data_IF_112790326079
#
_entry.id   IF_112790326079
#
_cell.length_a   1.000
_cell.length_b   1.000
_cell.length_c   1.000
_cell.angle_alpha   90.00
_cell.angle_beta   90.00
_cell.angle_gamma   90.00
#
_symmetry.space_group_name_H-M   'P 1'
#
loop_
_entity.id
_entity.type
_entity.pdbx_description
1 polymer ?
#
# COMPACT_ATOMS: atom_id res chain seq x y z
N UNK A 1 16.86 -10.50 -81.38
CA UNK A 1 16.02 -11.43 -81.46
C UNK A 1 16.20 -12.34 -79.99
N UNK A 2 15.67 -12.58 -79.32
CA UNK A 2 14.20 -11.62 -78.82
C UNK A 2 14.46 -11.41 -77.07
N UNK A 3 14.09 -9.98 -76.80
CA UNK A 3 13.82 -9.30 -75.58
C UNK A 3 13.14 -10.33 -74.38
N UNK A 4 13.35 -10.06 -73.34
CA UNK A 4 12.38 -9.69 -72.47
C UNK A 4 12.98 -9.58 -70.62
N UNK A 5 12.52 -8.38 -69.79
CA UNK A 5 12.26 -8.56 -68.82
C UNK A 5 13.35 -8.59 -67.62
N UNK A 6 14.26 -8.18 -66.66
CA UNK A 6 13.39 -6.95 -65.29
C UNK A 6 13.58 -8.09 -64.54
N UNK A 7 14.12 -7.90 -63.29
CA UNK A 7 13.60 -7.51 -61.40
C UNK A 7 15.06 -6.19 -61.08
N UNK A 8 14.76 -5.10 -61.26
CA UNK A 8 15.81 -4.39 -60.23
C UNK A 8 15.14 -4.23 -58.93
N UNK A 9 16.23 -4.95 -57.98
CA UNK A 9 15.46 -4.90 -56.83
C UNK A 9 17.12 -3.98 -56.00
N UNK A 10 16.49 -2.65 -56.12
CA UNK A 10 17.26 -1.45 -55.05
C UNK A 10 16.73 -2.22 -53.47
N UNK A 11 17.99 -2.61 -52.97
CA UNK A 11 18.23 -2.81 -50.84
C UNK A 11 18.22 -1.41 -50.83
N UNK A 12 17.09 -1.45 -50.27
CA UNK A 12 16.90 0.01 -49.21
C UNK A 12 17.59 -0.86 -47.89
N UNK A 13 18.53 -0.10 -47.31
CA UNK A 13 19.58 -0.92 -46.19
C UNK A 13 18.55 0.23 -45.25
N UNK A 14 17.57 -0.02 -44.31
CA UNK A 14 16.69 0.87 -42.83
C UNK A 14 17.78 0.68 -41.98
N UNK A 15 19.11 1.82 -42.21
CA UNK A 15 19.76 1.67 -40.66
C UNK A 15 18.60 2.22 -39.24
N UNK A 16 17.93 1.00 -38.96
CA UNK A 16 16.85 1.41 -37.22
C UNK A 16 18.30 2.14 -36.42
N UNK A 17 18.42 2.93 -35.95
CA UNK A 17 19.51 3.58 -34.99
C UNK A 17 18.53 2.90 -33.71
N UNK A 18 19.66 1.95 -33.47
CA UNK A 18 19.68 1.50 -31.70
C UNK A 18 19.22 2.55 -31.07
N UNK A 19 18.27 3.07 -30.47
CA UNK A 19 18.24 3.81 -29.49
C UNK A 19 18.20 3.43 -28.02
N UNK A 20 19.20 3.20 -27.41
CA UNK A 20 20.09 3.58 -26.22
C UNK A 20 18.82 3.74 -25.56
N UNK A 21 18.20 2.76 -24.47
CA UNK A 21 17.32 2.92 -23.75
C UNK A 21 18.01 3.03 -22.29
N UNK A 22 18.47 4.25 -22.03
CA UNK A 22 18.73 4.40 -20.93
C UNK A 22 18.25 4.27 -19.82
N UNK A 23 18.33 3.34 -19.74
CA UNK A 23 17.34 3.04 -18.11
C UNK A 23 18.07 4.10 -17.35
N UNK A 24 16.41 5.13 -16.91
CA UNK A 24 16.79 6.24 -15.84
C UNK A 24 17.05 5.80 -14.31
N UNK A 25 18.06 5.95 -13.90
CA UNK A 25 18.36 5.62 -12.86
C UNK A 25 17.53 6.08 -11.84
N UNK A 26 16.31 5.89 -11.37
CA UNK A 26 15.33 6.74 -10.57
C UNK A 26 16.32 6.62 -9.15
N UNK A 27 16.60 7.86 -8.78
CA UNK A 27 17.24 7.97 -7.24
C UNK A 27 16.11 7.78 -6.41
N UNK A 28 16.61 6.33 -5.64
CA UNK A 28 15.70 6.67 -4.33
C UNK A 28 16.22 7.41 -3.51
N UNK A 29 14.59 7.99 -2.86
CA UNK A 29 15.44 8.95 -1.57
C UNK A 29 15.24 8.19 -0.86
N UNK A 30 15.89 7.38 0.04
CA UNK A 30 15.68 6.74 1.38
C UNK A 30 15.14 8.18 2.48
N UNK A 31 13.91 7.50 2.89
CA UNK A 31 13.85 8.04 3.91
C UNK A 31 14.17 7.76 5.27
N UNK A 32 14.13 8.88 6.07
CA UNK A 32 14.98 9.47 7.29
C UNK A 32 14.41 8.38 8.23
N UNK A 33 15.59 7.34 9.35
CA UNK A 33 14.61 6.64 10.07
C UNK A 33 13.62 7.50 11.18
N UNK A 34 12.41 7.14 11.52
CA UNK A 34 11.67 7.96 12.19
C UNK A 34 12.14 7.87 13.72
N UNK A 35 12.47 8.85 14.48
CA UNK A 35 12.75 9.40 15.71
C UNK A 35 11.98 10.07 16.65
N UNK A 36 11.77 10.41 18.04
CA UNK A 36 10.86 11.14 18.74
C UNK A 36 9.75 10.32 19.59
N UNK A 37 8.69 10.83 19.84
CA UNK A 37 7.13 10.22 20.29
C UNK A 37 6.40 10.49 19.08
N UNK A 38 5.50 9.02 18.98
CA UNK A 38 4.84 9.12 18.00
C UNK A 38 3.27 8.84 18.90
N UNK A 39 2.33 9.33 18.20
CA UNK A 39 1.23 9.64 19.05
C UNK A 39 0.40 7.94 18.27
N UNK A 40 -0.18 7.10 19.04
CA UNK A 40 -0.65 5.76 17.74
C UNK A 40 -2.06 6.46 18.34
N UNK A 41 -2.87 5.62 17.10
CA UNK A 41 -4.46 6.11 17.01
C UNK A 41 -4.39 4.55 17.16
N UNK A 42 -6.36 5.17 17.17
CA UNK A 42 -7.39 3.30 17.23
C UNK A 42 -6.70 3.12 15.81
N UNK A 43 -7.22 2.02 15.93
CA UNK A 43 -7.68 1.48 14.13
C UNK A 43 -8.77 1.95 13.96
N UNK A 44 -8.42 2.36 12.20
CA UNK A 44 -9.56 2.68 11.55
C UNK A 44 -10.52 1.11 11.45
N UNK A 45 -11.82 0.99 11.02
CA UNK A 45 -12.65 -0.06 11.29
C UNK A 45 -14.25 0.68 10.77
N UNK A 46 -14.67 0.04 10.00
CA UNK A 46 -15.90 0.48 8.67
C UNK A 46 -17.39 0.47 9.77
N UNK A 47 -17.15 -0.33 10.88
CA UNK A 47 -18.42 -0.41 12.19
C UNK A 47 -18.09 0.74 13.05
N UNK A 48 -16.56 1.42 12.46
CA UNK A 48 -16.95 2.63 14.02
C UNK A 48 -16.25 4.10 13.37
N UNK A 49 -16.16 3.79 11.39
CA UNK A 49 -15.89 4.79 10.43
C UNK A 49 -15.79 6.33 10.55
N UNK A 50 -16.88 6.59 11.04
CA UNK A 50 -17.86 8.15 11.27
C UNK A 50 -17.04 8.59 12.82
N UNK A 51 -17.05 7.68 13.49
CA UNK A 51 -16.29 7.59 15.16
C UNK A 51 -14.77 8.17 14.90
N UNK A 52 -14.27 7.37 13.97
CA UNK A 52 -12.54 7.06 13.96
C UNK A 52 -11.85 8.51 12.88
N UNK A 53 -12.88 8.73 11.86
CA UNK A 53 -12.67 9.92 11.27
C UNK A 53 -13.18 11.16 12.54
N UNK A 54 -13.83 11.19 13.33
CA UNK A 54 -13.96 11.94 14.33
C UNK A 54 -12.95 12.66 14.98
N UNK A 55 -12.51 11.07 15.63
CA UNK A 55 -11.45 10.76 16.39
C UNK A 55 -10.05 11.35 15.90
N UNK A 56 -9.89 11.10 14.66
CA UNK A 56 -8.78 11.52 13.88
C UNK A 56 -8.81 13.05 13.28
N UNK A 57 -10.17 13.69 13.25
CA UNK A 57 -9.59 15.35 13.29
C UNK A 57 -9.50 16.57 14.74
N UNK A 58 -9.87 15.72 15.86
CA UNK A 58 -10.15 16.41 16.45
C UNK A 58 -8.68 15.84 18.21
N UNK A 59 -8.32 14.75 17.92
CA UNK A 59 -6.86 14.57 18.94
C UNK A 59 -6.02 15.58 18.49
N UNK A 60 -5.73 15.63 20.13
CA UNK A 60 -4.86 16.86 20.38
C UNK A 60 -3.43 16.55 19.93
N UNK A 61 -3.04 15.31 19.59
CA UNK A 61 -1.71 14.81 18.90
C UNK A 61 -0.98 15.95 17.85
N UNK A 62 -2.16 16.17 16.90
CA UNK A 62 -2.08 17.32 15.73
C UNK A 62 -1.58 18.53 16.60
N UNK A 63 -1.94 19.34 17.60
CA UNK A 63 -0.86 20.42 18.17
C UNK A 63 0.05 20.18 19.13
N UNK A 64 0.32 18.89 19.71
CA UNK A 64 1.11 18.87 20.61
C UNK A 64 2.36 18.98 20.07
N UNK A 65 3.63 19.99 20.63
CA UNK A 65 4.63 20.45 20.27
C UNK A 65 6.03 18.59 20.53
N UNK A 66 5.43 18.03 21.22
CA UNK A 66 6.26 17.10 21.91
C UNK A 66 5.85 16.02 21.08
N UNK A 67 4.90 15.68 20.13
CA UNK A 67 4.50 14.80 19.70
C UNK A 67 5.33 15.12 17.42
N UNK A 68 6.23 13.90 17.56
CA UNK A 68 6.83 14.30 16.03
C UNK A 68 6.15 13.61 14.93
N UNK A 69 5.20 12.51 15.33
CA UNK A 69 4.59 11.52 14.31
C UNK A 69 3.06 11.15 14.86
N UNK A 70 2.35 10.76 13.73
CA UNK A 70 1.27 10.06 14.13
C UNK A 70 1.02 8.58 13.33
N UNK A 71 0.98 7.73 13.91
CA UNK A 71 0.52 6.46 14.06
C UNK A 71 -0.92 6.20 13.03
N UNK A 72 -1.32 5.53 11.83
CA UNK A 72 -2.67 5.63 11.90
C UNK A 72 -2.32 4.28 11.20
N UNK A 73 -3.98 3.29 11.94
CA UNK A 73 -3.97 2.28 11.59
C UNK A 73 -5.04 1.59 10.67
N UNK A 74 -5.35 0.54 10.24
CA UNK A 74 -6.40 0.62 9.87
C UNK A 74 -6.40 -1.31 9.29
N UNK A 75 -7.42 -1.80 9.26
CA UNK A 75 -7.60 -3.01 9.31
C UNK A 75 -7.72 -3.59 7.41
N UNK A 76 -6.77 -4.56 6.69
CA UNK A 76 -6.95 -4.61 5.50
C UNK A 76 -8.35 -5.09 5.02
N UNK A 77 -9.17 -5.87 5.53
CA UNK A 77 -10.62 -6.29 4.69
C UNK A 77 -11.25 -4.65 5.56
N UNK A 78 -11.23 -3.93 5.75
CA UNK A 78 -11.60 -2.44 5.69
C UNK A 78 -11.29 -1.58 4.39
N UNK A 79 -9.98 -1.46 4.22
CA UNK A 79 -9.42 -0.83 2.93
C UNK A 79 -9.34 -1.40 1.97
N UNK A 80 -9.34 -2.70 1.30
CA UNK A 80 -9.52 -3.33 0.61
C UNK A 80 -10.45 -4.54 0.64
N UNK A 81 -12.15 -3.93 0.81
CA UNK A 81 -13.04 -5.15 0.63
C UNK A 81 -13.84 -6.31 -0.69
N UNK A 82 -12.95 -5.29 -1.48
CA UNK A 82 -13.30 -6.27 -3.04
C UNK A 82 -11.53 -6.06 -3.11
N UNK A 83 -11.06 -7.15 -3.83
CA UNK A 83 -10.06 -7.15 -4.31
C UNK A 83 -9.81 -5.83 -5.57
N UNK A 84 -8.72 -5.12 -5.06
CA UNK A 84 -8.06 -3.87 -6.46
C UNK A 84 -8.96 -2.93 -5.87
N UNK A 85 -9.96 -2.76 -5.20
CA UNK A 85 -10.78 -1.69 -4.41
C UNK A 85 -10.49 -1.17 -3.38
N UNK A 86 -9.63 0.03 -3.38
CA UNK A 86 -9.18 0.45 -2.21
C UNK A 86 -10.44 1.84 -1.45
N UNK A 87 -10.12 1.58 -0.17
CA UNK A 87 -10.57 2.71 0.44
C UNK A 87 -9.35 3.33 1.14
N UNK A 88 -8.82 4.47 0.76
CA UNK A 88 -7.62 4.89 1.64
C UNK A 88 -8.39 6.39 2.31
N UNK A 89 -9.65 7.03 2.63
CA UNK A 89 -9.63 8.07 2.99
C UNK A 89 -9.68 8.50 4.02
N UNK A 90 -9.31 7.38 5.00
CA UNK A 90 -8.68 7.28 6.27
C UNK A 90 -7.27 8.04 6.30
N UNK A 91 -6.55 7.10 5.57
CA UNK A 91 -4.73 8.05 5.11
C UNK A 91 -5.24 8.93 4.61
N UNK A 92 -5.88 9.47 3.90
CA UNK A 92 -5.60 10.29 3.18
C UNK A 92 -5.98 11.61 4.11
N UNK A 93 -6.83 11.43 4.79
CA UNK A 93 -7.20 12.49 5.93
C UNK A 93 -6.35 13.30 6.82
N UNK A 94 -5.17 11.15 7.29
CA UNK A 94 -3.98 11.87 8.20
C UNK A 94 -3.09 12.79 7.38
N UNK A 95 -2.90 12.55 5.86
CA UNK A 95 -1.81 13.39 5.32
C UNK A 95 -2.27 14.45 5.34
N UNK A 96 -3.48 14.89 4.97
CA UNK A 96 -3.97 16.67 5.06
C UNK A 96 -3.84 17.08 6.45
N UNK A 97 -3.57 16.46 7.57
CA UNK A 97 -3.49 16.61 8.63
C UNK A 97 -2.41 16.95 9.21
N UNK A 98 -1.26 15.97 8.67
CA UNK A 98 -0.05 16.16 8.89
C UNK A 98 0.97 17.49 8.05
N UNK A 99 0.00 17.34 6.64
CA UNK A 99 0.80 18.69 5.85
C UNK A 99 -0.20 20.17 7.09
N UNK A 100 -1.18 19.87 7.08
CA UNK A 100 -1.60 20.89 8.01
C UNK A 100 -0.60 21.42 9.65
N UNK A 101 -0.24 20.51 10.48
CA UNK A 101 -0.01 20.31 11.21
C UNK A 101 2.00 20.16 11.47
N UNK A 102 2.44 19.89 10.12
CA UNK A 102 3.73 19.60 10.24
C UNK A 102 4.17 18.46 10.95
N UNK A 103 3.30 17.43 11.17
CA UNK A 103 3.49 16.15 11.24
C UNK A 103 4.34 15.00 10.42
N UNK A 104 4.64 14.08 11.31
CA UNK A 104 5.01 12.88 10.30
C UNK A 104 3.94 12.08 10.17
N UNK A 105 4.08 10.69 9.49
CA UNK A 105 2.69 10.05 9.20
C UNK A 105 3.77 8.66 8.83
N UNK A 106 3.06 7.54 10.01
CA UNK A 106 3.55 5.82 10.08
C UNK A 106 2.39 5.49 9.62
N UNK A 107 2.15 4.71 8.29
CA UNK A 107 1.09 3.80 7.91
C UNK A 107 1.40 2.64 8.76
N UNK A 108 0.29 2.37 9.57
CA UNK A 108 0.30 0.70 9.64
C UNK A 108 -1.19 0.23 8.47
N UNK A 109 -0.98 -1.30 8.05
CA UNK A 109 -2.17 -2.22 7.84
C UNK A 109 -2.05 -3.12 8.64
N UNK A 110 -2.68 -3.56 8.94
CA UNK A 110 -3.24 -5.46 9.96
C UNK A 110 -4.09 -6.05 9.10
N UNK A 111 -2.75 -7.35 8.77
CA UNK A 111 -3.85 -8.33 7.96
C UNK A 111 -3.90 -9.43 9.07
N UNK A 112 -3.52 -10.48 9.25
CA UNK A 112 -4.07 -11.48 9.76
C UNK A 112 -5.30 -12.00 10.36
N UNK A 113 -5.88 -12.01 11.39
CA UNK A 113 -7.69 -12.07 11.23
C UNK A 113 -8.47 -10.84 10.55
N UNK A 114 -7.74 -9.84 10.40
CA UNK A 114 -8.28 -8.65 9.40
C UNK A 114 -7.84 -8.77 7.87
N UNK A 115 -7.53 -10.21 7.48
CA UNK A 115 -7.22 -10.25 5.69
C UNK A 115 -8.49 -10.38 5.01
N UNK A 116 -9.15 -9.70 4.18
CA UNK A 116 -10.58 -9.99 3.32
C UNK A 116 -10.53 -11.39 3.19
N UNK A 117 -11.83 -11.42 3.05
CA UNK A 117 -12.70 -13.01 2.45
C UNK A 117 -12.03 -13.30 1.24
N UNK A 118 -11.84 -12.41 0.55
CA UNK A 118 -11.47 -13.01 -1.41
C UNK A 118 -9.63 -13.22 -1.13
N UNK A 119 -9.18 -13.02 -0.20
CA UNK A 119 -7.63 -13.55 0.05
C UNK A 119 -8.00 -15.25 -0.35
N UNK A 120 -8.96 -15.66 0.58
CA UNK A 120 -9.26 -17.25 1.16
C UNK A 120 -9.79 -17.98 -0.08
N UNK A 121 -10.68 -17.02 -0.87
CA UNK A 121 -11.62 -17.52 -2.17
C UNK A 121 -10.49 -17.53 -2.90
N UNK A 122 -9.39 -17.18 -2.99
CA UNK A 122 -8.24 -16.98 -3.70
C UNK A 122 -6.99 -18.37 -3.97
N UNK A 123 -7.34 -18.84 -2.67
CA UNK A 123 -7.04 -20.30 -1.82
C UNK A 123 -5.89 -20.46 -1.22
N UNK A 124 -5.89 -19.19 -0.14
CA UNK A 124 -4.99 -18.58 0.99
C UNK A 124 -5.27 -20.08 2.14
N UNK A 125 -3.79 -20.35 2.66
CA UNK A 125 -4.44 -21.78 3.63
C UNK A 125 -4.77 -20.26 5.37
N UNK A 126 -5.93 -21.38 5.74
CA UNK A 126 -6.20 -21.25 6.66
C UNK A 126 -5.46 -21.60 7.96
N UNK A 127 -4.54 -20.88 9.11
CA UNK A 127 -4.62 -21.20 10.28
C UNK A 127 -5.73 -20.69 11.63
N UNK A 128 -6.67 -21.85 11.56
CA UNK A 128 -7.56 -21.57 12.69
C UNK A 128 -6.84 -21.84 13.89
N UNK A 129 -7.60 -20.52 15.15
CA UNK A 129 -7.01 -20.54 16.32
C UNK A 129 -8.56 -20.89 17.31
N UNK A 130 -8.41 -21.88 18.28
CA UNK A 130 -9.14 -21.95 19.14
C UNK A 130 -9.12 -21.62 20.66
N UNK A 131 -10.11 -20.74 20.79
CA UNK A 131 -10.66 -20.23 22.13
C UNK A 131 -10.87 -21.12 23.40
N UNK A 132 -9.74 -20.49 24.68
CA UNK A 132 -9.79 -22.03 25.70
C UNK A 132 -11.37 -21.56 26.27
N UNK A 133 -11.85 -20.39 26.26
CA UNK A 133 -13.24 -19.82 26.98
C UNK A 133 -14.45 -20.06 26.38
N UNK A 134 -14.41 -21.15 24.60
CA UNK A 134 -16.08 -21.47 24.17
C UNK A 134 -15.92 -20.39 23.10
N UNK A 135 -15.43 -19.46 23.04
CA UNK A 135 -15.85 -18.55 22.00
C UNK A 135 -15.49 -19.21 20.42
N UNK A 136 -16.32 -19.15 19.83
CA UNK A 136 -16.31 -19.63 18.16
C UNK A 136 -15.11 -19.53 17.78
N UNK A 137 -14.11 -20.72 16.98
CA UNK A 137 -12.82 -20.43 16.82
C UNK A 137 -12.77 -19.34 15.52
N UNK A 138 -11.48 -18.27 15.79
CA UNK A 138 -11.14 -16.67 14.31
C UNK A 138 -9.91 -17.51 13.45
N UNK A 139 -9.86 -17.49 12.65
CA UNK A 139 -8.90 -17.68 11.61
C UNK A 139 -7.83 -16.55 10.99
N UNK A 140 -6.59 -16.81 10.35
CA UNK A 140 -5.90 -15.95 9.67
C UNK A 140 -5.31 -16.62 8.32
N UNK A 141 -4.67 -16.14 7.62
CA UNK A 141 -4.06 -16.72 6.64
C UNK A 141 -3.12 -17.49 7.03
N UNK A 142 -2.11 -18.21 6.87
CA UNK A 142 -0.63 -18.62 6.85
C UNK A 142 0.11 -17.55 6.85
N UNK A 143 1.33 -16.86 7.47
CA UNK A 143 2.04 -15.80 7.05
C UNK A 143 3.10 -16.09 6.48
N UNK A 144 3.22 -17.14 5.42
CA UNK A 144 4.34 -17.64 4.78
C UNK A 144 3.37 -18.23 2.94
N UNK A 145 1.97 -18.24 3.12
CA UNK A 145 1.64 -18.59 1.96
C UNK A 145 1.54 -17.62 0.83
N UNK A 146 1.61 -18.78 -0.20
CA UNK A 146 2.32 -17.34 -1.71
C UNK A 146 1.04 -16.59 -1.79
N UNK A 147 -0.26 -17.35 -1.60
CA UNK A 147 -1.16 -16.35 -1.94
C UNK A 147 -1.46 -15.26 -0.99
N UNK A 148 -1.30 -15.33 0.07
CA UNK A 148 -1.23 -14.11 1.23
C UNK A 148 -0.16 -13.26 0.61
N UNK A 149 0.48 -13.93 0.76
CA UNK A 149 1.90 -12.95 -0.04
C UNK A 149 2.21 -11.66 -1.04
N UNK A 150 1.31 -12.53 -1.78
CA UNK A 150 0.99 -11.78 -3.39
C UNK A 150 -0.26 -11.13 -3.02
N UNK A 151 -1.30 -11.39 -2.82
CA UNK A 151 -2.06 -10.23 -2.42
C UNK A 151 -1.46 -8.91 -1.52
N UNK A 152 -1.17 -9.54 -0.36
CA UNK A 152 -0.47 -8.44 0.43
C UNK A 152 0.30 -7.53 0.15
N UNK A 153 0.94 -8.04 -0.25
CA UNK A 153 2.18 -7.71 -1.32
C UNK A 153 1.67 -6.59 -2.38
N UNK A 154 0.69 -6.99 -3.09
CA UNK A 154 -0.34 -5.92 -3.84
C UNK A 154 -0.71 -4.74 -3.23
N UNK A 155 -1.11 -4.55 -2.04
CA UNK A 155 -1.72 -4.04 -1.02
C UNK A 155 -0.33 -2.70 -0.68
N UNK A 156 0.42 -3.37 -0.11
CA UNK A 156 1.69 -2.71 0.02
C UNK A 156 2.47 -1.97 -1.26
N UNK A 157 2.43 -2.69 -2.76
CA UNK A 157 2.60 -2.06 -3.89
C UNK A 157 1.52 -0.76 -3.80
N UNK A 158 0.28 -0.57 -3.67
CA UNK A 158 -0.23 -0.02 -3.68
C UNK A 158 -0.28 1.66 -2.93
N UNK A 159 0.29 1.24 -1.34
CA UNK A 159 0.09 2.20 -0.65
C UNK A 159 1.64 2.73 -0.94
N UNK A 160 2.60 2.20 -1.41
CA UNK A 160 3.76 2.84 -2.15
C UNK A 160 3.49 3.95 -3.49
N UNK A 161 3.23 3.47 -4.45
CA UNK A 161 2.45 4.11 -5.24
C UNK A 161 1.69 5.11 -4.57
N UNK A 162 0.66 5.11 -4.16
CA UNK A 162 -0.08 6.47 -3.14
C UNK A 162 0.35 7.36 -2.28
N UNK A 163 1.43 6.80 -1.61
CA UNK A 163 2.56 7.46 -0.20
C UNK A 163 3.63 7.73 -0.39
N UNK A 164 4.32 7.16 -1.14
CA UNK A 164 5.64 7.11 -0.69
C UNK A 164 6.59 8.69 -1.56
N UNK A 165 5.62 9.41 -2.14
CA UNK A 165 6.19 10.53 -2.60
C UNK A 165 5.96 11.80 -1.85
N UNK A 166 5.23 11.38 -1.17
CA UNK A 166 5.19 12.36 0.37
C UNK A 166 6.37 12.43 1.58
N UNK A 167 6.50 13.87 1.76
CA UNK A 167 7.64 14.40 2.99
C UNK A 167 7.20 14.18 3.81
N UNK A 168 5.71 13.69 4.23
CA UNK A 168 5.10 13.62 5.42
C UNK A 168 5.07 11.76 5.97
N UNK A 169 5.42 11.05 4.57
CA UNK A 169 5.45 9.69 4.89
C UNK A 169 6.95 9.16 5.87
N UNK A 170 6.73 8.50 6.84
CA UNK A 170 7.68 7.99 7.34
C UNK A 170 8.27 6.74 7.18
N UNK A 171 6.82 6.11 7.33
CA UNK A 171 7.29 4.33 6.99
C UNK A 171 5.96 4.11 6.81
N UNK A 172 5.87 2.42 6.72
CA UNK A 172 4.70 1.71 6.48
C UNK A 172 5.35 0.40 6.99
N UNK A 173 4.03 0.13 8.21
CA UNK A 173 4.36 -1.33 9.11
C UNK A 173 3.06 -1.62 8.44
N UNK A 174 3.83 -3.04 8.01
CA UNK A 174 2.39 -3.92 7.54
C UNK A 174 2.53 -5.62 8.20
#
# INVERSE_FOLDING_TARGET
MSLLYSLILLGCSVVIPMQLFAEEKTDIIQKSTPTGIWCLLHSYSIKDANKRMHQLNNTPCWTNPNVQGIILRAQWDKIEPIEGQYDFSYYDRGFELAKKYNKRIEIRVSAGKHSPEWVYAAGAEKFTFHHKNGKPPEYMPIPWDPVHQEKYGNLVRRLGERYDSSPYLSDVVM
#
